data_IF_299722447901
#
_entry.id   IF_299722447901
#
_cell.length_a   1.000
_cell.length_b   1.000
_cell.length_c   1.000
_cell.angle_alpha   90.00
_cell.angle_beta   90.00
_cell.angle_gamma   90.00
#
_symmetry.space_group_name_H-M   'P 1'
#
loop_
_entity.id
_entity.type
_entity.pdbx_description
1 polymer ?
#
# COMPACT_ATOMS: atom_id res chain seq x y z
N UNK A 1 10.82 -6.69 15.58
CA UNK A 1 11.18 -6.07 14.38
C UNK A 1 11.18 -6.52 12.53
N UNK A 2 10.69 -5.72 12.02
CA UNK A 2 10.61 -6.27 10.38
C UNK A 2 11.70 -6.37 9.66
N UNK A 3 11.57 -7.85 8.88
CA UNK A 3 12.53 -8.37 8.35
C UNK A 3 12.10 -8.12 7.23
N UNK A 4 11.43 -8.03 6.54
CA UNK A 4 11.18 -7.47 4.83
C UNK A 4 11.86 -6.52 4.33
N UNK A 5 11.20 -5.10 4.93
CA UNK A 5 11.40 -3.84 4.52
C UNK A 5 11.92 -2.95 5.91
N UNK A 6 12.39 -1.77 5.34
CA UNK A 6 12.92 -0.76 6.32
C UNK A 6 11.84 0.71 5.74
N UNK A 7 11.95 1.39 6.69
CA UNK A 7 11.59 2.75 6.35
C UNK A 7 12.75 3.24 5.87
N UNK A 8 12.54 4.54 5.67
CA UNK A 8 14.13 5.01 4.91
C UNK A 8 13.84 6.79 5.53
N UNK A 9 14.50 7.20 7.23
CA UNK A 9 13.66 8.17 7.68
C UNK A 9 14.53 9.40 6.53
N UNK A 10 15.04 9.64 6.09
CA UNK A 10 15.65 10.52 5.35
C UNK A 10 15.29 10.51 4.20
N UNK A 11 14.47 9.76 3.67
CA UNK A 11 13.41 10.02 2.37
C UNK A 11 12.07 9.80 2.71
N UNK A 12 11.59 11.36 2.99
CA UNK A 12 10.27 11.07 3.70
C UNK A 12 8.82 12.49 2.76
N UNK A 13 7.78 11.87 2.64
CA UNK A 13 6.86 13.56 2.16
C UNK A 13 6.12 13.39 3.30
N UNK A 14 5.42 14.72 2.87
CA UNK A 14 4.21 14.95 4.34
C UNK A 14 3.10 15.21 3.66
N UNK A 15 1.72 14.29 3.49
CA UNK A 15 0.61 14.07 3.11
C UNK A 15 -0.53 14.92 4.16
N UNK A 16 -0.76 15.67 3.90
CA UNK A 16 -2.28 16.08 5.28
C UNK A 16 -1.65 16.28 6.73
N UNK A 17 -0.14 16.78 6.30
CA UNK A 17 -0.06 16.74 7.87
C UNK A 17 0.62 15.72 8.54
N UNK A 18 1.07 14.46 7.75
CA UNK A 18 1.80 12.72 7.92
C UNK A 18 2.54 13.04 7.34
N UNK A 19 3.57 12.41 8.23
CA UNK A 19 4.82 12.47 7.75
C UNK A 19 5.15 11.00 7.19
N UNK A 20 5.23 10.69 5.72
CA UNK A 20 5.25 9.00 5.34
C UNK A 20 6.82 9.09 4.82
N UNK A 21 6.95 7.58 4.83
CA UNK A 21 8.86 6.91 4.79
C UNK A 21 8.45 6.54 3.70
N UNK A 22 9.77 6.36 2.94
CA UNK A 22 10.16 5.76 1.71
C UNK A 22 10.61 4.58 2.51
N UNK A 23 9.95 3.11 1.78
CA UNK A 23 10.36 1.79 1.81
C UNK A 23 11.64 1.28 0.98
N UNK A 24 12.65 0.09 1.71
CA UNK A 24 13.81 -0.51 1.29
C UNK A 24 13.83 -1.78 1.25
N UNK A 25 13.68 -2.88 0.56
CA UNK A 25 12.66 -4.19 0.86
C UNK A 25 14.26 -4.67 1.14
N UNK A 26 14.29 -5.43 2.09
CA UNK A 26 15.82 -6.35 3.22
C UNK A 26 15.81 -7.18 2.56
N UNK A 27 14.77 -8.48 2.16
CA UNK A 27 15.65 -9.41 1.40
C UNK A 27 14.58 -9.61 0.51
N UNK A 28 14.64 -11.00 -0.63
CA UNK A 28 14.14 -10.73 -1.51
C UNK A 28 12.69 -11.66 -1.61
N UNK A 29 11.38 -11.41 -2.09
CA UNK A 29 10.10 -11.58 -1.72
C UNK A 29 9.55 -11.43 -3.09
N UNK A 30 8.75 -12.40 -3.37
CA UNK A 30 8.12 -12.49 -5.07
C UNK A 30 8.86 -11.72 -6.05
N UNK A 31 8.64 -10.63 -6.74
CA UNK A 31 9.30 -10.18 -7.94
C UNK A 31 10.17 -9.01 -7.04
N UNK A 32 10.16 -8.78 -5.61
CA UNK A 32 10.94 -7.90 -5.00
C UNK A 32 12.50 -8.50 -4.69
N UNK A 33 13.15 -7.73 -5.33
CA UNK A 33 14.38 -7.89 -4.67
C UNK A 33 14.99 -7.00 -3.45
N UNK A 34 16.29 -7.77 -2.87
CA UNK A 34 16.74 -6.93 -1.65
C UNK A 34 17.42 -5.56 -2.40
N UNK A 35 16.77 -4.43 -1.72
CA UNK A 35 17.88 -3.21 -2.17
C UNK A 35 16.55 -2.60 -2.68
N UNK A 36 15.78 -3.07 -2.86
CA UNK A 36 14.24 -2.33 -4.05
C UNK A 36 13.93 -1.26 -3.20
N UNK A 37 13.92 -0.14 -3.87
CA UNK A 37 13.20 1.17 -2.90
C UNK A 37 11.34 1.06 -3.41
N UNK A 38 10.56 1.02 -2.77
CA UNK A 38 9.88 1.10 -2.82
C UNK A 38 9.03 2.38 -2.72
N UNK A 39 7.35 2.30 -2.46
CA UNK A 39 6.56 3.53 -2.49
C UNK A 39 6.58 4.55 -1.09
N UNK A 40 5.68 4.72 -0.02
CA UNK A 40 5.72 5.35 0.91
C UNK A 40 4.39 5.04 2.06
N UNK A 41 5.43 4.88 2.76
CA UNK A 41 3.94 4.18 4.07
C UNK A 41 4.42 4.99 5.92
N UNK A 42 3.34 5.24 6.35
CA UNK A 42 3.41 6.08 7.29
C UNK A 42 4.02 5.36 8.61
N UNK A 43 3.58 4.36 8.20
CA UNK A 43 4.21 3.13 9.63
C UNK A 43 4.16 1.84 9.44
N UNK A 44 5.28 1.03 9.76
CA UNK A 44 5.53 -0.36 9.41
C UNK A 44 4.44 -0.72 9.07
N UNK A 45 3.07 -0.87 10.04
CA UNK A 45 1.68 -1.80 10.04
C UNK A 45 1.04 -1.48 8.89
N UNK A 46 1.36 -0.53 8.10
CA UNK A 46 0.87 -0.34 7.15
C UNK A 46 1.37 -1.14 6.16
N UNK A 47 2.15 -2.46 5.90
CA UNK A 47 2.74 -3.02 5.18
C UNK A 47 2.73 -4.44 5.73
N UNK A 48 2.63 -5.23 5.46
CA UNK A 48 2.89 -6.69 6.20
C UNK A 48 4.05 -7.18 6.13
N UNK A 49 4.68 -7.38 6.80
CA UNK A 49 5.91 -8.04 6.64
C UNK A 49 5.78 -9.22 6.31
N UNK A 50 4.50 -9.96 6.29
CA UNK A 50 4.65 -11.58 5.53
C UNK A 50 3.95 -11.44 3.92
N UNK A 51 4.22 -12.64 3.41
CA UNK A 51 3.79 -12.32 2.42
C UNK A 51 4.30 -11.48 1.54
N UNK A 52 3.89 -11.30 0.19
CA UNK A 52 4.66 -10.90 -0.74
C UNK A 52 4.15 -9.22 -1.01
N UNK A 53 3.23 -8.64 -0.28
CA UNK A 53 2.77 -7.31 -0.59
C UNK A 53 4.11 -6.25 -0.77
N UNK A 54 3.40 -5.95 -1.11
CA UNK A 54 4.40 -4.55 -1.82
C UNK A 54 3.94 -3.01 -2.10
N UNK A 55 4.32 -2.00 -1.66
CA UNK A 55 4.19 -0.57 -2.15
C UNK A 55 5.10 0.19 -2.84
N UNK A 56 4.84 0.29 -3.44
CA UNK A 56 6.43 1.20 -4.89
C UNK A 56 5.69 2.27 -5.71
N UNK A 57 6.73 2.60 -6.49
CA UNK A 57 6.43 3.90 -7.36
C UNK A 57 5.82 5.25 -6.46
N UNK A 58 5.55 6.13 -6.53
CA UNK A 58 5.14 6.96 -5.61
C UNK A 58 3.78 6.41 -4.74
N UNK A 59 3.33 5.43 -4.94
CA UNK A 59 1.84 5.55 -4.02
C UNK A 59 2.51 5.70 -2.53
N UNK A 60 0.86 5.93 -2.10
CA UNK A 60 1.18 6.07 -0.23
C UNK A 60 0.22 5.50 0.41
N UNK A 61 0.86 5.24 1.27
CA UNK A 61 -0.28 3.98 2.20
C UNK A 61 0.07 4.98 4.02
N UNK A 62 -1.17 5.65 4.16
CA UNK A 62 -1.09 5.68 5.64
C UNK A 62 -2.71 5.64 6.12
N UNK A 63 -2.67 6.17 7.25
CA UNK A 63 -3.89 6.31 8.14
C UNK A 63 -3.36 4.76 9.08
N UNK A 64 -4.44 4.06 9.26
CA UNK A 64 -4.65 2.63 9.69
C UNK A 64 -4.75 1.65 8.32
N UNK A 65 -4.39 2.06 7.48
CA UNK A 65 -4.73 1.47 5.69
C UNK A 65 -3.70 -0.29 6.05
N UNK A 66 -4.27 -1.13 5.72
CA UNK A 66 -3.24 -2.38 5.94
C UNK A 66 -3.22 -2.99 4.32
N UNK A 67 -2.21 -2.97 3.95
CA UNK A 67 -1.63 -3.96 2.37
C UNK A 67 -1.09 -5.27 2.86
N UNK A 68 -1.70 -6.62 2.53
CA UNK A 68 -1.49 -8.04 2.88
C UNK A 68 -1.60 -8.69 2.14
N UNK A 69 -1.13 -9.96 2.69
CA UNK A 69 -1.00 -10.71 1.51
C UNK A 69 -0.49 -11.24 0.03
N UNK A 70 -0.86 -11.11 -1.04
CA UNK A 70 0.22 -10.37 -2.00
C UNK A 70 -0.66 -9.46 -3.09
N UNK A 71 -1.20 -8.41 -2.12
CA UNK A 71 -1.37 -7.24 -2.77
C UNK A 71 -0.58 -6.35 -2.91
N UNK A 72 -0.70 -5.21 -4.32
CA UNK A 72 0.00 -4.51 -5.14
C UNK A 72 -0.30 -3.59 -5.05
N UNK A 73 0.45 -2.14 -4.34
CA UNK A 73 0.07 -0.82 -4.67
C UNK A 73 1.24 0.05 -5.31
N UNK A 74 0.95 0.84 -6.24
CA UNK A 74 1.82 1.26 -7.19
C UNK A 74 1.60 2.03 -8.21
N UNK A 75 2.04 3.16 -8.86
CA UNK A 75 1.57 4.49 -9.56
C UNK A 75 1.40 5.11 -8.29
N UNK A 76 0.31 6.14 -8.96
CA UNK A 76 0.42 7.43 -7.87
C UNK A 76 -0.84 6.96 -6.77
N UNK A 77 -1.27 5.75 -6.68
CA UNK A 77 -1.96 5.33 -5.91
C UNK A 77 -1.87 5.24 -4.16
N UNK A 78 -3.27 6.01 -4.06
CA UNK A 78 -3.42 6.30 -2.20
C UNK A 78 -4.26 5.47 -1.89
N UNK A 79 -3.65 4.81 -0.42
CA UNK A 79 -4.86 4.05 0.59
C UNK A 79 -4.33 4.24 1.90
N UNK A 80 -5.79 4.50 2.58
CA UNK A 80 -5.62 5.55 3.99
C UNK A 80 -6.71 5.10 4.47
N UNK A 81 -7.23 5.76 5.63
CA UNK A 81 -8.20 5.18 6.16
C UNK A 81 -8.19 4.08 7.11
N UNK A 82 -9.05 3.97 6.85
CA UNK A 82 -9.22 2.06 7.70
C UNK A 82 -9.46 0.94 5.80
N UNK A 83 -8.39 1.68 5.35
CA UNK A 83 -8.71 0.42 4.10
C UNK A 83 -7.96 -0.90 4.43
N UNK A 84 -8.56 -1.55 3.53
CA UNK A 84 -7.50 -3.04 3.30
C UNK A 84 -7.01 -3.56 2.09
N UNK A 85 -6.46 -3.95 1.72
CA UNK A 85 -5.95 -4.02 0.27
C UNK A 85 -5.30 -5.66 0.80
N UNK A 86 -5.76 -6.72 0.11
CA UNK A 86 -5.05 -7.77 0.24
C UNK A 86 -5.67 -9.01 -0.60
N UNK A 87 -5.43 -10.31 -0.97
CA UNK A 87 -5.51 -11.29 -1.52
C UNK A 87 -4.57 -10.88 -2.72
N UNK A 88 -4.84 -11.04 -3.70
CA UNK A 88 -4.25 -10.87 -5.48
C UNK A 88 -4.59 -9.48 -5.55
N UNK A 89 -5.50 -8.34 -4.76
CA UNK A 89 -5.68 -7.13 -5.55
C UNK A 89 -4.37 -6.03 -6.00
N UNK A 90 -4.86 -5.43 -6.95
CA UNK A 90 -3.81 -4.59 -7.35
C UNK A 90 -4.00 -3.34 -7.11
N UNK A 91 -4.00 -1.87 -6.63
CA UNK A 91 -4.52 -0.75 -6.76
C UNK A 91 -3.43 0.05 -7.43
N UNK A 92 -3.37 0.81 -8.40
CA UNK A 92 -2.65 1.65 -9.22
C UNK A 92 -3.05 3.11 -10.31
N UNK A 93 -2.36 3.50 -10.93
CA UNK A 93 -2.62 4.82 -11.25
C UNK A 93 -3.14 5.60 -10.32
N UNK A 94 -4.24 6.17 -10.59
CA UNK A 94 -3.78 7.24 -9.91
C UNK A 94 -5.24 6.95 -8.91
N UNK A 95 -5.75 6.42 -8.51
CA UNK A 95 -6.96 5.16 -7.69
C UNK A 95 -6.53 5.61 -6.68
N UNK A 96 -7.72 6.32 -5.46
CA UNK A 96 -7.81 6.60 -4.28
C UNK A 96 -8.54 5.61 -3.45
N UNK A 97 -8.10 4.92 -2.35
CA UNK A 97 -8.79 3.64 -1.64
C UNK A 97 -8.96 4.28 -0.01
N UNK A 98 -10.33 4.39 0.25
CA UNK A 98 -10.61 5.06 0.91
C UNK A 98 -11.68 4.66 1.75
N UNK A 99 -11.88 4.06 3.10
CA UNK A 99 -12.87 3.91 4.07
C UNK A 99 -12.66 3.17 5.48
N UNK A 100 -13.40 3.64 6.15
CA UNK A 100 -13.68 2.87 8.09
C UNK A 100 -14.19 1.65 7.74
N UNK A 101 -14.56 1.34 6.89
CA UNK A 101 -14.85 -0.11 6.77
C UNK A 101 -14.93 -0.93 5.32
N UNK A 102 -13.83 -0.41 4.33
CA UNK A 102 -13.95 -1.04 3.13
C UNK A 102 -12.55 -1.60 3.41
N UNK A 103 -12.77 -2.54 2.39
CA UNK A 103 -11.76 -3.56 2.04
C UNK A 103 -11.80 -3.87 0.65
N UNK A 104 -10.57 -4.61 0.32
CA UNK A 104 -10.84 -4.71 -1.07
C UNK A 104 -9.47 -6.32 -1.70
N UNK A 105 -10.63 -7.19 -1.84
CA UNK A 105 -10.09 -8.72 -1.92
C UNK A 105 -10.39 -8.53 -3.77
N UNK A 106 -9.47 -8.47 -4.41
CA UNK A 106 -9.45 -8.70 -5.72
C UNK A 106 -8.19 -9.40 -6.40
N UNK A 107 -8.72 -10.20 -7.59
CA UNK A 107 -8.05 -10.99 -8.56
C UNK A 107 -7.50 -10.25 -9.80
N UNK A 108 -8.64 -8.50 -9.67
CA UNK A 108 -8.28 -8.02 -10.86
C UNK A 108 -7.68 -6.74 -10.53
N UNK A 109 -6.93 -6.28 -11.30
CA UNK A 109 -6.38 -4.85 -11.38
C UNK A 109 -7.71 -3.55 -11.67
N UNK A 110 -6.95 -2.67 -10.61
CA UNK A 110 -7.85 -1.46 -10.38
C UNK A 110 -6.72 -0.33 -10.86
N UNK A 111 -7.34 0.66 -12.13
CA UNK A 111 -6.63 1.54 -12.82
C UNK A 111 -7.69 3.07 -12.98
N UNK A 112 -7.76 4.03 -12.16
CA UNK A 112 -8.59 5.22 -11.98
C UNK A 112 -7.96 6.06 -11.87
N UNK A 113 -8.79 7.65 -12.60
CA UNK A 113 -8.31 8.66 -11.63
C UNK A 113 -9.36 9.09 -10.78
N UNK A 114 -10.31 7.86 -10.44
CA UNK A 114 -11.53 8.50 -8.99
C UNK A 114 -10.85 8.00 -7.62
N UNK A 115 -11.84 8.13 -6.96
CA UNK A 115 -11.51 7.64 -5.54
C UNK A 115 -12.66 6.80 -5.85
N UNK A 116 -11.84 5.77 -5.26
CA UNK A 116 -12.87 4.55 -4.76
C UNK A 116 -13.49 4.30 -3.29
N UNK A 117 -14.55 4.41 -2.97
CA UNK A 117 -14.44 3.59 -1.68
C UNK A 117 -15.13 2.73 -1.26
N UNK A 118 -15.16 1.93 -1.06
CA UNK A 118 -15.44 0.31 -1.09
C UNK A 118 -16.14 -0.69 0.19
N UNK A 119 -17.30 -0.93 0.69
CA UNK A 119 -18.03 -1.02 1.59
C UNK A 119 -18.18 -3.02 1.53
N UNK A 120 -18.23 -3.41 2.77
CA UNK A 120 -18.85 -4.76 2.53
C UNK A 120 -20.10 -4.86 1.29
N UNK A 121 -20.68 -3.74 1.68
CA UNK A 121 -22.49 -3.70 1.22
C UNK A 121 -22.37 -3.37 -0.60
N UNK A 122 -21.00 -3.19 -0.87
CA UNK A 122 -20.58 -2.38 -2.35
C UNK A 122 -20.75 -4.18 -2.89
N UNK A 123 -20.84 -4.00 -4.62
CA UNK A 123 -20.83 -4.87 -5.41
C UNK A 123 -20.28 -4.52 -6.41
N UNK A 124 -19.25 -5.02 -6.62
CA UNK A 124 -18.09 -4.64 -7.69
C UNK A 124 -18.69 -5.57 -8.96
#
# INVERSE_FOLDING_TARGET
MNKKFELLFDDTIEVFGRKLFRIKAKINFGSVKVGEIGGYIEKEENLSEHGDAWVCGDARVYGNALVYGNARVYGDAWVYGDAEVYGDAEVYGNAGVKSPKDYIVFKNSWSSFRWFTYTKSNKM
#
